data_IF_290107635464
#
_entry.id   IF_290107635464
#
_cell.length_a   1.000
_cell.length_b   1.000
_cell.length_c   1.000
_cell.angle_alpha   90.00
_cell.angle_beta   90.00
_cell.angle_gamma   90.00
#
_symmetry.space_group_name_H-M   'P 1'
#
loop_
_entity.id
_entity.type
_entity.pdbx_description
1 polymer ?
#
# COMPACT_ATOMS: atom_id res chain seq x y z
N UNK A 1 2.80 -43.36 -4.46
CA UNK A 1 2.14 -44.27 -5.95
C UNK A 1 2.60 -43.03 -6.75
N UNK A 2 3.06 -43.61 -7.97
CA UNK A 2 3.68 -42.63 -8.97
C UNK A 2 2.35 -42.08 -10.16
N UNK A 3 2.05 -41.04 -10.12
CA UNK A 3 2.14 -41.08 -11.82
C UNK A 3 2.83 -40.11 -12.35
N UNK A 4 3.92 -40.35 -13.36
CA UNK A 4 3.88 -39.22 -14.70
C UNK A 4 3.00 -39.32 -15.68
N UNK A 5 3.08 -38.22 -15.46
CA UNK A 5 2.15 -37.61 -16.88
C UNK A 5 3.26 -36.05 -17.86
N UNK A 6 3.24 -36.97 -19.30
CA UNK A 6 4.39 -36.07 -20.26
C UNK A 6 3.97 -34.82 -20.49
N UNK A 7 4.62 -34.01 -20.79
CA UNK A 7 5.05 -32.42 -21.20
C UNK A 7 3.91 -32.25 -22.48
N UNK A 8 3.42 -31.21 -22.43
CA UNK A 8 2.24 -30.32 -23.67
C UNK A 8 3.02 -29.34 -23.74
N UNK A 9 2.72 -28.82 -24.78
CA UNK A 9 3.59 -27.14 -25.60
C UNK A 9 2.72 -26.61 -24.92
N UNK A 10 3.19 -24.91 -24.82
CA UNK A 10 2.90 -24.20 -24.81
C UNK A 10 2.17 -23.95 -26.39
N UNK A 11 0.65 -23.81 -25.77
CA UNK A 11 -0.53 -22.53 -26.26
C UNK A 11 -1.64 -22.32 -25.95
N UNK A 12 -1.79 -21.65 -25.09
CA UNK A 12 -2.90 -21.14 -24.27
C UNK A 12 -3.24 -20.14 -25.68
N UNK A 13 -4.64 -20.54 -26.10
CA UNK A 13 -5.21 -19.38 -26.82
C UNK A 13 -5.61 -18.65 -25.67
N UNK A 14 -5.96 -17.08 -25.51
CA UNK A 14 -6.65 -15.91 -24.82
C UNK A 14 -7.67 -16.30 -25.17
N UNK A 15 -8.96 -16.88 -24.48
CA UNK A 15 -10.78 -16.77 -25.17
C UNK A 15 -10.83 -14.97 -23.88
N UNK A 16 -10.57 -14.17 -25.40
CA UNK A 16 -11.02 -12.91 -24.94
C UNK A 16 -12.75 -13.13 -24.68
N UNK A 17 -12.93 -12.80 -23.73
CA UNK A 17 -14.24 -12.82 -22.73
C UNK A 17 -14.61 -11.10 -23.51
N UNK A 18 -15.44 -10.96 -24.10
CA UNK A 18 -15.68 -9.59 -24.47
C UNK A 18 -16.75 -9.36 -23.31
N UNK A 19 -16.38 -8.74 -22.33
CA UNK A 19 -17.21 -8.30 -21.30
C UNK A 19 -17.44 -6.59 -21.36
N UNK A 20 -18.73 -5.87 -22.28
CA UNK A 20 -17.99 -4.61 -22.36
C UNK A 20 -18.66 -3.93 -20.59
N UNK A 21 -17.94 -3.30 -20.14
CA UNK A 21 -18.27 -2.43 -19.50
C UNK A 21 -17.46 -0.83 -19.50
N UNK A 22 -18.03 -0.09 -20.32
CA UNK A 22 -17.48 1.06 -20.26
C UNK A 22 -17.41 1.96 -18.92
N UNK A 23 -16.71 2.38 -17.75
CA UNK A 23 -16.84 3.14 -17.06
C UNK A 23 -17.54 4.45 -17.23
N UNK A 24 -18.40 4.51 -17.21
CA UNK A 24 -19.19 6.01 -17.08
C UNK A 24 -18.10 6.80 -16.37
N UNK A 25 -17.61 8.12 -16.97
CA UNK A 25 -16.89 9.06 -16.49
C UNK A 25 -17.47 9.20 -15.20
N UNK A 26 -17.39 9.46 -13.67
CA UNK A 26 -18.40 10.08 -13.37
C UNK A 26 -18.14 11.92 -13.64
N UNK A 27 -19.61 12.38 -14.13
CA UNK A 27 -19.33 13.77 -14.00
C UNK A 27 -19.61 14.84 -12.52
N UNK A 28 -18.40 15.48 -12.45
CA UNK A 28 -18.70 16.11 -11.32
C UNK A 28 -19.66 17.25 -11.50
N UNK A 29 -20.58 17.69 -10.25
CA UNK A 29 -21.48 18.28 -10.12
C UNK A 29 -22.37 19.03 -8.72
N UNK A 30 -22.44 19.91 -8.57
CA UNK A 30 -23.17 20.29 -7.24
C UNK A 30 -23.77 19.08 -6.77
N UNK A 31 -24.87 18.73 -7.53
CA UNK A 31 -25.72 17.44 -7.05
C UNK A 31 -24.75 16.07 -7.36
N UNK A 32 -24.09 15.90 -7.83
CA UNK A 32 -22.87 14.66 -7.75
C UNK A 32 -22.20 14.71 -6.61
N UNK A 33 -21.24 15.85 -5.75
CA UNK A 33 -20.69 15.87 -4.77
C UNK A 33 -21.41 15.95 -3.51
N UNK A 34 -22.47 16.30 -3.59
CA UNK A 34 -23.39 16.31 -2.47
C UNK A 34 -24.32 15.00 -2.26
N UNK A 35 -24.41 14.20 -3.39
CA UNK A 35 -24.86 12.55 -3.13
C UNK A 35 -23.94 11.85 -2.73
N UNK A 36 -22.51 11.99 -3.19
CA UNK A 36 -21.20 11.16 -2.97
C UNK A 36 -20.99 11.74 -1.19
N UNK A 37 -21.53 12.85 -0.75
CA UNK A 37 -21.47 13.10 0.61
C UNK A 37 -22.58 12.72 1.36
N UNK A 38 -24.16 12.31 1.00
CA UNK A 38 -24.60 11.84 1.59
C UNK A 38 -24.70 10.42 1.23
N UNK A 39 -23.77 9.25 0.86
CA UNK A 39 -23.18 8.13 0.43
C UNK A 39 -21.98 8.08 1.61
N UNK A 40 -21.64 8.84 2.04
CA UNK A 40 -20.35 8.72 3.50
C UNK A 40 -18.82 8.78 2.54
N UNK A 41 -18.99 9.27 1.58
CA UNK A 41 -17.69 9.71 0.90
C UNK A 41 -16.64 10.88 1.76
N UNK A 42 -15.49 10.16 2.17
CA UNK A 42 -14.77 10.81 3.28
C UNK A 42 -14.82 10.42 4.24
N UNK A 43 -16.11 10.39 5.03
CA UNK A 43 -16.01 9.77 6.39
C UNK A 43 -15.38 8.17 6.81
N UNK A 44 -15.93 7.89 8.15
CA UNK A 44 -15.48 6.94 8.31
C UNK A 44 -13.83 6.47 8.97
N UNK A 45 -13.76 5.60 9.45
CA UNK A 45 -12.33 5.36 9.93
C UNK A 45 -12.29 3.43 9.72
N UNK A 46 -10.56 3.19 9.63
CA UNK A 46 -10.59 1.62 9.29
C UNK A 46 -10.91 1.15 7.89
N UNK A 47 -12.27 0.06 8.67
CA UNK A 47 -12.71 -0.84 8.01
C UNK A 47 -14.07 -0.36 7.08
N UNK A 48 -14.24 0.72 8.08
CA UNK A 48 -15.98 1.94 6.93
C UNK A 48 -15.32 3.15 6.68
N UNK A 49 -14.41 3.67 6.47
CA UNK A 49 -13.62 4.09 5.80
C UNK A 49 -13.67 4.28 4.26
N UNK A 50 -14.59 5.53 3.63
CA UNK A 50 -15.13 5.14 2.03
C UNK A 50 -13.83 6.36 1.51
N UNK A 51 -13.23 6.24 0.78
CA UNK A 51 -12.31 7.21 -0.08
C UNK A 51 -13.01 8.25 -0.93
N UNK A 52 -12.71 9.30 -1.25
CA UNK A 52 -13.45 10.24 -1.88
C UNK A 52 -12.89 9.96 -3.56
N UNK A 53 -11.98 9.68 -3.91
CA UNK A 53 -11.64 9.21 -5.32
C UNK A 53 -11.97 8.17 -5.33
N UNK A 54 -12.06 7.30 -5.99
CA UNK A 54 -11.53 5.64 -6.79
C UNK A 54 -11.07 5.60 -7.81
N UNK A 55 -10.73 4.93 -8.31
CA UNK A 55 -10.41 3.88 -9.66
C UNK A 55 -10.93 4.03 -10.72
N UNK A 56 -12.29 4.55 -10.37
CA UNK A 56 -13.42 4.23 -11.13
C UNK A 56 -13.81 6.01 -11.52
N UNK A 57 -13.31 7.01 -10.74
CA UNK A 57 -13.53 8.54 -10.72
C UNK A 57 -12.60 9.23 -11.51
N UNK A 58 -11.36 8.14 -11.61
CA UNK A 58 -10.64 8.93 -12.51
C UNK A 58 -10.13 8.30 -13.86
N UNK A 59 -10.01 9.17 -15.12
CA UNK A 59 -9.46 8.41 -16.40
C UNK A 59 -7.82 8.64 -16.13
N UNK A 60 -6.92 8.29 -15.54
CA UNK A 60 -5.39 8.11 -15.38
C UNK A 60 -5.16 7.32 -17.21
N UNK A 61 -4.76 7.82 -18.08
CA UNK A 61 -4.12 7.78 -19.36
C UNK A 61 -2.85 7.58 -19.14
N UNK A 62 -2.11 8.41 -18.07
CA UNK A 62 -0.67 8.33 -17.83
C UNK A 62 -0.45 7.70 -16.72
N UNK A 63 -1.19 6.83 -16.10
CA UNK A 63 -0.50 6.45 -14.88
C UNK A 63 -1.56 5.09 -14.56
N UNK A 64 -0.82 4.19 -13.61
CA UNK A 64 -1.20 2.92 -13.41
C UNK A 64 -1.90 2.88 -11.79
N UNK A 65 -3.08 2.69 -12.21
CA UNK A 65 -4.56 2.37 -11.36
C UNK A 65 -4.51 1.19 -10.60
N UNK A 66 -4.14 0.96 -8.93
CA UNK A 66 -3.95 -0.18 -8.40
C UNK A 66 -5.43 -0.26 -7.15
N UNK A 67 -5.59 -1.28 -7.06
CA UNK A 67 -6.81 -1.78 -5.96
C UNK A 67 -5.99 -2.80 -4.98
N UNK A 68 -5.77 -2.86 -3.75
CA UNK A 68 -5.50 -3.57 -2.67
C UNK A 68 -5.76 -3.77 -1.27
N UNK A 69 -6.00 -4.64 -1.63
CA UNK A 69 -6.43 -4.60 0.31
C UNK A 69 -5.85 -4.52 1.30
N UNK A 70 -5.70 -3.80 2.30
CA UNK A 70 -5.36 -3.40 3.45
C UNK A 70 -5.39 -4.33 4.34
N UNK A 71 -4.20 -4.56 5.06
CA UNK A 71 -4.04 -5.86 6.30
C UNK A 71 -4.26 -5.21 7.57
N UNK A 72 -3.85 -3.81 7.55
CA UNK A 72 -4.80 -3.11 8.79
C UNK A 72 -6.03 -2.72 9.01
N UNK A 73 -6.57 -2.64 7.87
CA UNK A 73 -7.67 -1.76 7.62
C UNK A 73 -8.74 -2.79 7.13
N UNK A 74 -8.35 -4.08 6.67
CA UNK A 74 -9.43 -5.11 6.09
C UNK A 74 -10.26 -4.80 4.55
N UNK A 75 -10.18 -3.76 4.46
CA UNK A 75 -10.85 -3.01 3.31
C UNK A 75 -10.01 -3.08 2.25
N UNK A 76 -10.46 -2.63 1.11
CA UNK A 76 -9.54 -2.68 -0.36
C UNK A 76 -9.69 -0.93 -0.52
N UNK A 77 -8.34 -0.57 -0.30
CA UNK A 77 -7.62 0.39 -1.13
C UNK A 77 -7.44 0.86 -2.58
N UNK A 78 -7.57 2.45 -2.86
CA UNK A 78 -7.87 2.48 -4.23
C UNK A 78 -6.39 3.60 -4.34
N UNK A 79 -5.70 3.41 -5.10
CA UNK A 79 -4.30 4.14 -5.72
C UNK A 79 -4.75 4.83 -6.95
N UNK A 80 -4.19 6.00 -7.15
CA UNK A 80 -4.66 6.25 -8.51
C UNK A 80 -3.15 6.91 -9.57
N UNK A 81 -2.03 5.96 -8.29
CA UNK A 81 -0.37 6.03 -9.00
C UNK A 81 0.43 5.18 -8.67
N UNK A 82 1.66 4.71 -9.32
CA UNK A 82 2.72 3.63 -8.56
C UNK A 82 3.27 4.24 -7.57
N UNK A 83 3.00 5.63 -7.03
CA UNK A 83 3.84 6.01 -6.45
C UNK A 83 3.09 6.13 -5.29
N UNK A 84 2.02 6.56 -5.18
CA UNK A 84 0.77 6.37 -3.97
C UNK A 84 0.43 4.78 -3.44
N UNK A 85 0.66 3.85 -4.18
CA UNK A 85 0.69 2.68 -3.82
C UNK A 85 2.00 2.38 -3.61
N UNK A 86 3.37 2.62 -3.85
CA UNK A 86 4.63 2.98 -3.01
C UNK A 86 4.30 3.42 -1.52
N UNK A 87 4.30 4.43 -1.23
CA UNK A 87 3.76 5.12 -0.07
C UNK A 87 2.99 4.13 0.61
N UNK A 88 1.84 3.95 -0.14
CA UNK A 88 1.25 2.99 1.28
C UNK A 88 2.32 1.45 1.37
N UNK A 89 2.77 1.04 0.95
CA UNK A 89 3.37 -0.03 1.58
C UNK A 89 4.63 0.16 2.58
N UNK A 90 5.04 1.36 2.38
CA UNK A 90 5.75 1.99 3.86
C UNK A 90 4.36 2.59 5.12
N UNK A 91 3.58 3.02 4.77
CA UNK A 91 2.88 2.90 5.87
C UNK A 91 2.20 1.90 6.11
N UNK A 92 1.95 0.67 5.48
CA UNK A 92 1.38 -0.31 5.90
C UNK A 92 2.35 -1.50 6.45
N UNK A 93 3.40 -1.05 6.33
CA UNK A 93 4.47 -1.80 7.22
C UNK A 93 4.82 -0.91 8.66
N UNK A 94 5.02 0.30 9.01
CA UNK A 94 4.43 1.09 10.07
C UNK A 94 4.15 0.50 11.18
N UNK A 95 4.93 0.02 12.37
CA UNK A 95 4.04 -0.46 13.65
C UNK A 95 3.47 0.88 14.32
N UNK A 96 3.77 2.03 13.64
CA UNK A 96 2.87 3.35 14.99
C UNK A 96 1.96 3.91 13.76
N UNK A 97 1.82 3.47 12.25
CA UNK A 97 0.54 3.95 11.91
C UNK A 97 -0.69 2.73 12.27
N UNK A 98 -1.81 3.30 12.58
CA UNK A 98 -3.23 2.32 12.91
C UNK A 98 -4.32 2.61 12.05
N UNK A 99 -4.11 3.72 11.34
CA UNK A 99 -5.42 3.51 10.09
C UNK A 99 -4.82 4.59 8.74
N UNK A 100 -4.86 4.35 7.70
CA UNK A 100 -4.81 4.48 6.44
C UNK A 100 -6.17 5.14 5.62
N UNK A 101 -6.28 6.36 5.44
CA UNK A 101 -7.29 7.07 4.66
C UNK A 101 -6.63 7.85 3.83
N UNK A 102 -6.84 6.75 2.27
CA UNK A 102 -6.06 7.55 0.84
C UNK A 102 -7.77 8.60 0.76
N UNK A 103 -7.03 9.33 -0.43
CA UNK A 103 -8.09 10.31 -1.15
C UNK A 103 -9.29 11.14 -0.40
N UNK A 104 -8.18 11.58 0.80
CA UNK A 104 -9.14 12.48 1.67
C UNK A 104 -9.58 13.59 1.83
N UNK A 105 -10.93 13.52 1.51
CA UNK A 105 -11.27 14.85 1.26
C UNK A 105 -11.30 16.26 2.62
N UNK A 106 -10.78 17.11 1.72
CA UNK A 106 -10.65 18.80 2.46
C UNK A 106 -12.00 19.52 2.60
N UNK A 107 -12.11 19.97 3.36
CA UNK A 107 -13.97 20.85 3.67
C UNK A 107 -13.54 22.07 2.25
N UNK A 108 -14.60 22.25 1.42
CA UNK A 108 -14.54 22.96 0.14
C UNK A 108 -14.21 24.12 0.87
N UNK A 109 -15.52 24.91 1.84
CA UNK A 109 -15.77 26.21 2.42
C UNK A 109 -14.08 27.05 3.06
N UNK A 110 -13.37 25.37 3.57
CA UNK A 110 -12.38 26.03 4.59
C UNK A 110 -11.21 26.57 2.65
N UNK A 111 -11.12 25.55 2.12
CA UNK A 111 -10.09 25.39 1.19
C UNK A 111 -10.45 26.85 -0.02
N UNK A 112 -12.07 27.07 -0.23
CA UNK A 112 -12.17 28.40 -0.83
C UNK A 112 -11.73 29.58 -0.45
N UNK A 113 -11.83 29.78 0.81
CA UNK A 113 -11.80 30.64 1.94
C UNK A 113 -10.12 30.96 2.45
N UNK A 114 -8.96 29.92 2.31
CA UNK A 114 -7.54 30.05 1.66
C UNK A 114 -7.29 30.27 0.82
N UNK A 115 -8.03 29.68 -0.16
CA UNK A 115 -7.52 29.76 -1.42
C UNK A 115 -7.76 31.37 -1.85
N UNK A 116 -8.93 32.65 -1.99
CA UNK A 116 -8.88 33.44 -1.48
C UNK A 116 -8.17 34.27 -1.04
N UNK A 117 -7.79 34.07 0.73
CA UNK A 117 -6.93 34.76 1.66
C UNK A 117 -5.38 34.65 0.68
N UNK A 118 -4.94 33.86 0.08
CA UNK A 118 -3.63 33.20 -0.85
C UNK A 118 -3.52 33.74 -2.25
N UNK A 119 -4.82 34.43 -2.13
CA UNK A 119 -4.66 34.88 -3.81
C UNK A 119 -4.46 33.72 -5.07
N UNK A 120 -4.81 32.53 -4.51
CA UNK A 120 -5.22 31.05 -5.82
C UNK A 120 -6.20 31.37 -6.28
N UNK A 121 -5.95 30.99 -7.43
CA UNK A 121 -7.59 30.53 -7.81
C UNK A 121 -7.83 28.64 -7.70
N UNK A 122 -8.82 28.64 -7.32
CA UNK A 122 -9.47 27.25 -6.40
C UNK A 122 -9.29 26.35 -7.69
N UNK A 123 -9.10 24.59 -7.48
CA UNK A 123 -9.19 24.13 -8.48
C UNK A 123 -10.47 24.43 -8.61
N UNK A 124 -10.99 23.70 -10.18
CA UNK A 124 -11.94 22.87 -10.51
C UNK A 124 -12.19 22.08 -11.18
N UNK A 125 -13.26 21.57 -11.33
CA UNK A 125 -13.42 20.15 -12.21
C UNK A 125 -13.56 20.69 -13.68
N UNK A 126 -13.30 19.80 -15.18
CA UNK A 126 -12.54 20.45 -15.79
C UNK A 126 -13.67 20.43 -16.99
N UNK A 127 -15.08 19.80 -16.75
CA UNK A 127 -16.29 19.53 -17.34
C UNK A 127 -17.45 20.26 -16.98
N UNK A 128 -17.30 20.73 -15.75
CA UNK A 128 -18.54 21.79 -15.01
C UNK A 128 -17.92 23.01 -14.39
N UNK A 129 -16.95 23.62 -14.27
CA UNK A 129 -16.21 24.92 -13.86
C UNK A 129 -16.48 24.82 -12.14
N UNK A 130 -17.30 23.78 -11.46
CA UNK A 130 -17.77 23.85 -10.26
C UNK A 130 -16.06 23.45 -9.42
N UNK A 131 -15.86 24.11 -8.32
CA UNK A 131 -14.84 24.32 -7.50
C UNK A 131 -14.55 22.49 -7.28
N UNK A 132 -13.64 22.01 -7.06
CA UNK A 132 -12.88 20.66 -6.67
C UNK A 132 -13.40 20.28 -5.09
N UNK A 133 -13.82 19.49 -4.60
CA UNK A 133 -13.48 18.92 -3.15
C UNK A 133 -12.14 18.38 -3.56
N UNK A 134 -10.94 18.94 -3.08
CA UNK A 134 -9.35 18.91 -3.04
C UNK A 134 -9.54 17.54 -2.04
N UNK A 135 -8.33 16.90 -2.49
CA UNK A 135 -8.12 15.86 -1.59
C UNK A 135 -6.49 15.51 -0.86
N UNK A 136 -6.07 15.06 0.12
CA UNK A 136 -5.22 14.64 0.03
C UNK A 136 -4.43 13.43 -0.08
N UNK A 137 -4.00 13.11 -0.71
CA UNK A 137 -3.81 11.73 -1.22
C UNK A 137 -3.56 9.92 0.47
N UNK A 138 -2.96 11.13 1.66
CA UNK A 138 -3.22 9.92 2.30
C UNK A 138 -3.43 10.79 3.67
N UNK A 139 -4.66 10.46 4.48
CA UNK A 139 -4.57 11.08 5.87
C UNK A 139 -4.26 9.74 6.98
N UNK A 140 -3.21 10.02 7.42
CA UNK A 140 -2.80 8.45 8.09
C UNK A 140 -3.23 9.00 9.78
N UNK A 141 -3.45 8.00 10.38
CA UNK A 141 -3.49 8.08 12.13
C UNK A 141 -2.23 7.19 12.48
N UNK A 142 -1.58 7.70 13.53
CA UNK A 142 -0.18 7.15 14.37
C UNK A 142 -0.83 6.85 15.61
N UNK A 143 0.04 5.78 16.19
CA UNK A 143 -0.72 5.77 17.49
C UNK A 143 -1.87 4.62 17.50
N UNK A 144 -2.47 4.85 18.91
CA UNK A 144 -3.85 4.03 19.06
C UNK A 144 -3.98 4.76 20.55
N UNK A 145 -5.82 5.19 20.59
CA UNK A 145 -6.38 5.18 21.94
C UNK A 145 -5.99 7.14 22.03
N UNK A 146 -5.78 7.61 23.13
CA UNK A 146 -5.74 8.92 23.39
C UNK A 146 -4.29 9.80 22.99
N UNK A 147 -3.42 9.04 22.51
CA UNK A 147 -2.01 9.64 21.97
C UNK A 147 -2.23 9.64 20.86
N UNK A 148 -3.23 9.31 20.30
CA UNK A 148 -3.25 9.22 18.65
C UNK A 148 -2.84 10.59 18.14
N UNK A 149 -2.03 10.98 16.76
CA UNK A 149 -1.66 11.98 15.87
C UNK A 149 -1.80 11.69 14.59
N UNK A 150 -1.98 12.89 13.85
CA UNK A 150 -2.13 12.77 12.43
C UNK A 150 -1.33 13.38 11.65
N UNK A 151 -0.94 12.47 10.70
CA UNK A 151 -0.12 13.02 9.60
C UNK A 151 -0.69 13.09 8.23
N UNK A 152 -0.71 14.17 7.22
CA UNK A 152 -1.17 14.53 6.11
C UNK A 152 0.27 14.33 4.83
N UNK A 153 -0.42 13.68 4.05
CA UNK A 153 0.98 13.18 2.59
C UNK A 153 -0.04 13.46 1.27
N UNK A 154 0.76 13.95 0.53
CA UNK A 154 0.53 13.97 -0.97
C UNK A 154 1.62 13.16 -1.40
N UNK A 155 1.37 12.62 -2.94
CA UNK A 155 2.16 11.81 -3.64
C UNK A 155 2.16 12.81 -4.50
N UNK A 156 3.89 13.50 -5.02
CA UNK A 156 4.29 14.11 -6.75
C UNK A 156 5.20 13.40 -7.11
N UNK A 157 5.30 12.86 -8.24
CA UNK A 157 6.51 13.01 -8.84
C UNK A 157 7.35 14.61 -8.57
N UNK A 158 8.83 14.22 -8.50
CA UNK A 158 9.54 15.54 -8.42
C UNK A 158 9.24 16.41 -9.38
N UNK A 159 9.08 15.71 -10.76
CA UNK A 159 9.49 16.57 -11.88
C UNK A 159 8.15 17.63 -12.26
N UNK A 160 7.08 17.73 -10.91
CA UNK A 160 5.64 18.05 -11.19
C UNK A 160 6.01 19.40 -9.76
N UNK A 161 7.15 19.04 -9.24
CA UNK A 161 7.56 20.29 -7.75
C UNK A 161 7.58 21.65 -8.56
N UNK A 162 8.14 21.85 -10.04
CA UNK A 162 8.52 23.01 -10.20
C UNK A 162 6.82 23.51 -11.07
N UNK A 163 5.87 23.11 -11.22
CA UNK A 163 4.85 23.35 -11.90
C UNK A 163 4.07 24.46 -11.00
N UNK A 164 3.76 25.63 -11.38
CA UNK A 164 3.19 26.56 -10.37
C UNK A 164 1.83 26.11 -10.08
N UNK A 165 1.03 25.77 -10.82
CA UNK A 165 -0.12 25.57 -10.94
C UNK A 165 -0.46 24.10 -9.81
N UNK A 166 0.45 23.25 -9.87
CA UNK A 166 0.56 22.23 -8.65
C UNK A 166 1.60 22.92 -7.50
N UNK A 167 2.15 23.86 -7.34
CA UNK A 167 2.53 24.44 -5.78
C UNK A 167 1.31 25.02 -5.44
N UNK A 168 0.72 26.13 -6.13
CA UNK A 168 -0.68 26.51 -5.46
C UNK A 168 -1.47 25.41 -5.04
N UNK A 169 -1.48 24.80 -5.56
CA UNK A 169 -2.60 23.76 -5.07
C UNK A 169 -2.24 23.39 -3.97
N UNK A 170 -1.21 22.85 -3.61
CA UNK A 170 -0.48 22.11 -2.60
C UNK A 170 -0.29 23.32 -1.01
N UNK A 171 -0.72 24.66 -1.55
CA UNK A 171 -0.23 25.36 -0.84
C UNK A 171 -1.20 25.75 0.10
N UNK A 172 -2.61 25.44 -0.97
CA UNK A 172 -3.83 25.63 -0.33
C UNK A 172 -4.02 24.12 0.66
N UNK A 173 -3.52 23.01 0.33
CA UNK A 173 -3.96 21.50 0.88
C UNK A 173 -2.58 21.56 2.56
N UNK A 174 -1.76 22.74 2.61
CA UNK A 174 -0.41 22.78 3.35
C UNK A 174 -0.99 23.25 4.66
N UNK A 175 -1.70 25.11 3.78
CA UNK A 175 -2.25 25.58 4.67
C UNK A 175 -3.48 25.44 5.67
N UNK A 176 -4.61 24.21 4.84
CA UNK A 176 -5.47 23.45 5.95
C UNK A 176 -5.17 22.62 7.12
N UNK A 177 -4.21 21.57 6.52
CA UNK A 177 -3.74 21.29 7.70
C UNK A 177 -3.02 21.61 8.72
N UNK A 178 -2.07 22.51 8.18
CA UNK A 178 -1.32 23.54 9.82
C UNK A 178 -2.59 24.00 10.43
N UNK A 179 -3.52 24.76 9.22
CA UNK A 179 -4.45 25.39 10.28
C UNK A 179 -5.39 24.35 11.56
N UNK A 180 -5.05 23.01 11.21
CA UNK A 180 -5.51 21.95 11.68
C UNK A 180 -4.74 21.37 13.01
N UNK A 181 -3.25 21.91 13.37
CA UNK A 181 -2.29 21.26 13.71
C UNK A 181 -1.83 19.77 13.22
N UNK A 182 -1.90 20.03 12.21
CA UNK A 182 -1.92 18.74 11.46
C UNK A 182 -0.43 19.07 10.23
N UNK A 183 0.97 17.95 10.78
CA UNK A 183 1.96 17.76 9.55
C UNK A 183 1.40 17.31 7.99
N UNK A 184 1.85 18.08 6.95
CA UNK A 184 1.74 18.00 5.93
C UNK A 184 2.86 17.85 5.02
N UNK A 185 3.30 16.45 4.51
CA UNK A 185 4.28 16.13 3.70
C UNK A 185 4.15 16.08 2.58
N UNK A 186 5.16 16.56 1.45
CA UNK A 186 5.10 16.06 0.03
C UNK A 186 5.86 14.80 0.09
N UNK A 187 5.83 13.79 -0.54
CA UNK A 187 6.67 12.53 -0.99
C UNK A 187 6.86 12.42 -2.55
N UNK A 188 8.03 12.05 -2.77
CA UNK A 188 8.45 12.09 -3.92
C UNK A 188 8.76 10.63 -4.38
N UNK A 189 9.32 9.79 -5.64
CA UNK A 189 10.36 8.77 -5.76
C UNK A 189 11.14 8.45 -4.96
N UNK A 190 12.12 9.47 -4.94
CA UNK A 190 13.25 10.35 -4.11
C UNK A 190 13.35 9.81 -2.85
N UNK A 191 12.08 10.04 -2.34
CA UNK A 191 12.17 10.21 -0.95
C UNK A 191 12.64 8.93 0.04
N UNK A 192 12.48 7.66 -1.14
CA UNK A 192 12.45 6.08 -0.54
C UNK A 192 13.66 5.82 -1.12
N UNK A 193 13.94 5.03 -0.48
CA UNK A 193 15.23 3.37 -1.00
C UNK A 193 14.20 2.83 -1.77
N UNK A 194 14.54 2.48 -3.10
CA UNK A 194 13.92 1.33 -3.95
C UNK A 194 13.79 -0.03 -3.44
N UNK A 195 14.77 -0.12 -3.18
CA UNK A 195 15.02 -1.80 -2.80
C UNK A 195 14.54 -1.92 -1.73
N UNK A 196 13.86 -0.82 -0.69
CA UNK A 196 12.92 -0.94 0.64
C UNK A 196 11.10 -1.53 0.33
N UNK A 197 10.89 -0.58 -0.73
CA UNK A 197 9.56 -1.22 -1.28
C UNK A 197 9.82 -2.11 -2.22
N UNK A 198 10.08 -2.74 -2.91
CA UNK A 198 10.10 -3.87 -3.79
C UNK A 198 10.18 -5.08 -2.78
N UNK A 199 11.02 -4.66 -1.54
CA UNK A 199 11.21 -5.63 -0.53
C UNK A 199 9.71 -6.03 0.13
N UNK A 200 9.33 -4.79 0.23
CA UNK A 200 8.05 -4.36 0.98
C UNK A 200 6.43 -5.26 0.49
N UNK A 201 6.60 -5.38 -1.36
CA UNK A 201 5.79 -5.58 -2.33
C UNK A 201 6.24 -7.07 -1.93
N UNK A 202 7.55 -7.53 -1.98
CA UNK A 202 7.62 -9.03 -2.13
C UNK A 202 6.70 -9.51 -0.94
N UNK A 203 7.41 -9.25 -0.05
CA UNK A 203 6.68 -9.95 1.63
C UNK A 203 5.43 -9.72 1.50
N UNK A 204 4.64 -8.79 1.00
CA UNK A 204 3.31 -8.52 0.91
C UNK A 204 2.44 -9.63 0.34
N UNK A 205 3.35 -9.64 -0.60
CA UNK A 205 2.84 -10.64 -2.12
C UNK A 205 2.73 -12.16 -1.70
N UNK A 206 3.56 -12.24 -0.80
CA UNK A 206 4.03 -13.65 -0.34
C UNK A 206 2.64 -13.99 0.60
N UNK A 207 1.93 -13.18 1.31
CA UNK A 207 0.48 -13.38 1.73
C UNK A 207 -0.30 -14.64 1.42
N UNK A 208 -1.28 -15.71 2.31
CA UNK A 208 -2.11 -16.27 1.70
C UNK A 208 -3.39 -15.31 1.27
N UNK A 209 -3.42 -15.37 0.25
CA UNK A 209 -5.24 -15.13 -0.64
C UNK A 209 -6.20 -16.00 -0.03
N UNK A 210 -7.47 -15.39 -0.38
CA UNK A 210 -8.42 -16.17 0.16
C UNK A 210 -8.82 -17.00 -0.63
N UNK A 211 -8.47 -17.01 -2.10
CA UNK A 211 -8.73 -18.15 -3.13
C UNK A 211 -8.08 -18.96 -3.59
N UNK A 212 -6.58 -19.13 -2.59
CA UNK A 212 -6.04 -20.22 -2.46
C UNK A 212 -6.08 -21.50 -1.81
N UNK A 213 -5.73 -22.53 -2.42
CA UNK A 213 -6.16 -23.97 -2.26
C UNK A 213 -5.70 -24.68 -0.40
N UNK A 214 -4.43 -24.17 -0.04
CA UNK A 214 -3.96 -24.22 1.27
C UNK A 214 -4.76 -23.55 1.99
N UNK A 215 -5.14 -23.94 2.96
CA UNK A 215 -6.23 -23.13 4.43
C UNK A 215 -5.07 -22.88 5.37
N UNK A 216 -5.37 -21.96 5.92
CA UNK A 216 -4.46 -20.90 6.92
C UNK A 216 -3.51 -21.63 8.09
N UNK A 217 -4.99 -22.96 8.81
CA UNK A 217 -4.10 -23.14 9.86
C UNK A 217 -3.04 -23.94 9.68
N UNK A 218 -2.66 -24.18 7.90
CA UNK A 218 -1.52 -25.06 7.46
C UNK A 218 -0.44 -24.41 6.87
N UNK A 219 -0.72 -22.99 7.38
CA UNK A 219 0.60 -21.97 6.70
C UNK A 219 0.89 -21.69 8.57
N UNK A 220 0.21 -21.63 9.79
CA UNK A 220 0.47 -21.51 10.48
C UNK A 220 1.67 -22.66 11.05
N UNK A 221 1.07 -23.62 11.13
CA UNK A 221 2.36 -24.76 11.47
C UNK A 221 3.75 -24.85 10.39
N UNK A 222 3.86 -24.53 9.04
CA UNK A 222 4.66 -24.01 8.48
C UNK A 222 5.37 -23.13 9.08
N UNK A 223 4.46 -22.08 8.88
CA UNK A 223 5.48 -20.59 10.06
C UNK A 223 5.97 -21.22 11.61
N UNK A 224 5.35 -22.02 12.37
CA UNK A 224 5.91 -22.10 13.32
C UNK A 224 7.47 -23.49 13.16
N UNK A 225 6.92 -24.16 12.28
CA UNK A 225 8.06 -25.62 11.94
C UNK A 225 9.50 -24.66 11.12
N UNK A 226 9.45 -23.91 10.21
CA UNK A 226 10.16 -22.72 9.79
C UNK A 226 11.09 -22.26 10.44
N UNK A 227 10.23 -21.40 11.71
CA UNK A 227 11.15 -20.51 12.73
C UNK A 227 11.85 -21.64 13.56
N UNK A 228 11.60 -22.48 14.42
CA UNK A 228 12.00 -23.72 14.96
C UNK A 228 13.16 -24.47 13.95
N UNK A 229 12.97 -24.68 12.84
CA UNK A 229 14.30 -25.42 11.94
C UNK A 229 15.39 -23.84 11.97
N UNK A 230 14.67 -22.67 11.57
CA UNK A 230 15.91 -21.59 11.84
C UNK A 230 16.84 -21.30 13.02
N UNK A 231 16.31 -21.82 13.85
CA UNK A 231 16.91 -21.44 15.14
C UNK A 231 18.05 -22.51 15.68
N UNK A 232 17.83 -23.94 15.24
CA UNK A 232 18.69 -25.03 15.42
C UNK A 232 19.61 -25.29 14.26
N UNK A 233 19.56 -24.46 12.64
CA UNK A 233 20.46 -24.34 11.97
C UNK A 233 21.68 -23.78 12.15
N UNK A 234 22.74 -23.64 11.25
CA UNK A 234 23.81 -22.89 11.05
C UNK A 234 23.10 -21.59 10.88
N UNK A 235 23.93 -20.74 11.71
CA UNK A 235 23.56 -19.13 11.76
C UNK A 235 23.91 -18.33 10.26
N UNK A 236 25.52 -19.03 9.72
CA UNK A 236 25.81 -18.25 8.57
C UNK A 236 25.74 -18.66 7.52
N UNK A 237 24.51 -19.82 6.99
CA UNK A 237 24.01 -19.72 5.75
C UNK A 237 23.32 -18.72 5.16
N UNK A 238 22.95 -18.44 4.13
CA UNK A 238 21.65 -17.82 3.64
C UNK A 238 20.17 -17.81 3.92
N UNK A 239 19.67 -17.39 3.53
CA UNK A 239 18.08 -17.35 3.81
C UNK A 239 17.67 -18.14 2.34
N UNK A 240 18.33 -18.03 1.27
CA UNK A 240 18.10 -19.26 0.14
C UNK A 240 18.66 -20.36 0.26
N UNK A 241 19.91 -20.84 0.63
CA UNK A 241 20.18 -22.26 1.25
C UNK A 241 19.40 -22.43 1.60
N UNK A 242 18.98 -21.91 2.86
CA UNK A 242 18.17 -22.73 3.88
C UNK A 242 17.18 -23.14 3.92
N UNK A 243 16.45 -22.04 2.96
CA UNK A 243 14.97 -22.84 2.41
C UNK A 243 14.84 -23.47 1.32
N UNK A 244 16.07 -23.60 0.27
CA UNK A 244 16.07 -24.80 -0.38
C UNK A 244 16.30 -26.18 0.03
N UNK A 245 16.89 -25.97 1.29
CA UNK A 245 17.51 -27.21 1.62
C UNK A 245 16.10 -27.67 2.63
N UNK A 246 15.88 -26.76 3.49
CA UNK A 246 14.14 -27.29 4.00
C UNK A 246 12.92 -27.81 3.10
N UNK A 247 13.06 -27.19 1.45
CA UNK A 247 11.95 -27.11 1.18
C UNK A 247 11.99 -28.97 0.44
N UNK A 248 13.23 -29.14 0.34
CA UNK A 248 14.21 -30.36 -0.18
C UNK A 248 13.77 -31.50 0.80
N UNK A 249 14.47 -31.62 1.95
CA UNK A 249 14.28 -32.42 3.29
C UNK A 249 12.37 -32.43 3.08
N UNK A 250 11.94 -31.32 3.61
CA UNK A 250 10.28 -31.65 3.85
C UNK A 250 9.48 -32.29 2.70
N UNK A 251 10.26 -32.19 1.56
CA UNK A 251 8.94 -33.01 0.25
C UNK A 251 8.13 -31.50 -0.23
N UNK A 252 8.75 -30.17 0.26
CA UNK A 252 7.86 -28.91 -0.35
C UNK A 252 8.50 -28.81 -2.16
N UNK A 253 7.20 -28.16 -2.62
CA UNK A 253 7.66 -27.29 -3.91
C UNK A 253 8.60 -26.54 -3.70
N UNK A 254 9.52 -26.35 -4.48
CA UNK A 254 10.81 -25.14 -4.31
C UNK A 254 10.13 -24.10 -3.86
N UNK A 255 10.85 -23.10 -2.99
CA UNK A 255 10.38 -21.72 -2.80
C UNK A 255 9.27 -21.58 -1.77
N UNK A 256 8.81 -22.93 -1.21
CA UNK A 256 7.43 -22.63 -0.55
C UNK A 256 8.00 -22.03 1.04
N UNK A 257 9.12 -22.60 1.45
CA UNK A 257 10.08 -21.96 2.17
C UNK A 257 10.38 -20.50 2.53
N UNK A 258 10.67 -20.30 1.60
CA UNK A 258 11.06 -18.98 1.12
C UNK A 258 9.78 -17.87 1.62
N UNK A 259 8.69 -18.32 0.85
CA UNK A 259 7.40 -17.95 0.69
C UNK A 259 7.08 -17.46 2.32
N UNK A 260 7.32 -18.75 3.07
CA UNK A 260 6.73 -18.87 4.42
C UNK A 260 7.72 -17.74 5.09
N UNK A 261 9.00 -17.97 5.14
CA UNK A 261 9.80 -16.74 5.63
C UNK A 261 9.57 -15.61 5.38
N UNK A 262 8.77 -15.31 4.05
CA UNK A 262 8.64 -13.33 4.37
C UNK A 262 6.71 -13.64 4.88
N UNK A 263 6.14 -14.52 5.45
CA UNK A 263 5.20 -14.17 6.04
C UNK A 263 5.42 -14.33 7.16
N UNK A 264 6.65 -14.76 7.61
CA UNK A 264 7.10 -14.34 9.12
C UNK A 264 7.62 -13.07 9.28
N UNK A 265 8.61 -12.40 8.14
CA UNK A 265 8.65 -11.15 8.04
C UNK A 265 7.49 -10.25 8.31
N UNK A 266 6.53 -10.46 7.64
CA UNK A 266 5.05 -9.53 7.52
C UNK A 266 4.82 -9.52 8.95
N UNK A 267 4.74 -10.68 9.99
CA UNK A 267 4.02 -10.69 11.08
C UNK A 267 5.06 -10.13 12.14
N UNK A 268 6.18 -9.76 11.74
CA UNK A 268 7.85 -9.28 12.81
C UNK A 268 8.05 -10.33 13.56
N UNK A 269 8.20 -11.57 13.07
CA UNK A 269 8.39 -13.14 13.54
C UNK A 269 10.04 -13.32 13.80
N UNK A 270 10.41 -12.52 12.44
CA UNK A 270 11.98 -12.71 12.09
C UNK A 270 12.04 -11.14 11.79
N UNK A 271 13.22 -10.75 11.50
CA UNK A 271 13.87 -9.38 10.99
C UNK A 271 13.73 -9.54 9.56
N UNK A 272 13.60 -8.44 9.05
CA UNK A 272 13.08 -8.36 7.38
C UNK A 272 14.44 -7.15 6.69
N UNK A 273 15.47 -7.39 6.31
CA UNK A 273 16.25 -6.83 5.60
C UNK A 273 15.84 -5.99 4.77
N UNK A 274 15.26 -4.75 4.78
CA UNK A 274 14.16 -4.20 3.95
C UNK A 274 14.93 -3.35 2.79
N UNK A 275 16.55 -2.92 2.93
CA UNK A 275 17.42 -2.33 2.15
C UNK A 275 18.45 -3.10 1.39
N UNK A 276 18.09 -4.66 1.52
CA UNK A 276 19.36 -5.69 0.79
C UNK A 276 18.36 -5.75 -0.56
N UNK A 277 19.50 -5.73 -1.50
CA UNK A 277 19.43 -5.64 -2.87
C UNK A 277 18.63 -7.37 -3.07
N UNK A 278 19.14 -8.10 -2.48
CA UNK A 278 18.57 -9.59 -2.48
C UNK A 278 18.29 -9.91 -0.75
N UNK A 279 17.20 -10.29 -0.45
CA UNK A 279 16.78 -10.63 0.89
C UNK A 279 16.81 -12.18 0.97
N UNK A 280 17.31 -12.86 0.00
CA UNK A 280 17.72 -14.23 0.22
C UNK A 280 19.43 -14.46 0.04
N UNK A 281 19.76 -13.60 0.23
CA UNK A 281 21.44 -13.83 0.54
C UNK A 281 21.50 -13.40 1.91
N UNK A 282 20.37 -12.53 2.39
CA UNK A 282 20.59 -12.51 4.03
C UNK A 282 21.22 -13.92 4.91
N UNK A 283 22.26 -13.57 5.79
CA UNK A 283 22.34 -14.48 6.55
C UNK A 283 21.32 -14.96 8.11
N UNK A 284 20.98 -16.02 8.34
CA UNK A 284 19.96 -16.33 9.31
C UNK A 284 20.91 -15.25 10.64
N UNK A 285 21.37 -15.47 10.95
CA UNK A 285 21.76 -14.95 12.25
C UNK A 285 21.65 -13.35 12.42
N UNK A 286 21.26 -12.88 11.18
CA UNK A 286 20.78 -11.47 10.62
C UNK A 286 18.73 -11.06 10.68
N UNK A 287 18.41 -11.94 10.49
CA UNK A 287 16.61 -12.40 10.27
C UNK A 287 16.33 -13.18 11.63
N UNK A 288 17.33 -13.75 12.75
CA UNK A 288 16.94 -14.06 14.26
C UNK A 288 17.03 -13.02 15.00
N UNK A 289 18.10 -11.68 14.66
CA UNK A 289 18.26 -11.01 15.94
C UNK A 289 17.54 -10.53 16.99
N UNK A 290 17.40 -10.32 17.66
CA UNK A 290 16.20 -10.15 18.74
C UNK A 290 15.82 -8.25 18.66
N UNK A 291 17.15 -8.21 18.74
CA UNK A 291 17.20 -6.63 18.63
C UNK A 291 16.29 -6.05 17.53
N UNK A 292 16.50 -6.24 16.86
CA UNK A 292 15.34 -6.03 15.12
C UNK A 292 14.35 -6.65 15.24
N UNK A 293 13.92 -7.24 16.37
CA UNK A 293 12.49 -8.16 16.33
C UNK A 293 11.59 -7.23 17.26
N UNK A 294 12.27 -6.50 18.30
CA UNK A 294 11.44 -5.86 18.84
C UNK A 294 11.73 -4.61 18.75
N UNK A 295 12.34 -4.07 18.29
CA UNK A 295 12.87 -2.58 17.95
C UNK A 295 12.76 -1.44 16.75
N UNK A 296 11.98 -2.14 16.00
CA UNK A 296 11.24 -1.47 14.65
C UNK A 296 10.31 -1.13 14.52
N UNK A 297 9.90 0.78 15.90
CA UNK A 297 8.48 1.12 16.20
C UNK A 297 9.22 2.41 14.85
#
# INVERSE_FOLDING_TARGET
>A
MYLTAKGDSLRRRKRLVKGVSMGRNLKWTENTIERLIKEGRGSGEGTRYRPWLTVQNVSSEDSRQTRVTGIKSGRVHHFLSDLEYYIFLFLEWSLDVSDIREQFPLEREITRALAQEMGIAHPKYDESEVDTVMTTDFFVTKGSGPSRTYVAINAKPASKLNDFRTIEKLAIQHAYHTGMGIEHYILTRESFDPAIGKNLDLIRMALPRRDEIMPADQFLKHEAQLLDAMRYADQRQSLASFCARHDSVAGCEPGFAFRIAKILMQKRKIYAPLSSIAMDTALLSELLDVRHVAGAT
#
